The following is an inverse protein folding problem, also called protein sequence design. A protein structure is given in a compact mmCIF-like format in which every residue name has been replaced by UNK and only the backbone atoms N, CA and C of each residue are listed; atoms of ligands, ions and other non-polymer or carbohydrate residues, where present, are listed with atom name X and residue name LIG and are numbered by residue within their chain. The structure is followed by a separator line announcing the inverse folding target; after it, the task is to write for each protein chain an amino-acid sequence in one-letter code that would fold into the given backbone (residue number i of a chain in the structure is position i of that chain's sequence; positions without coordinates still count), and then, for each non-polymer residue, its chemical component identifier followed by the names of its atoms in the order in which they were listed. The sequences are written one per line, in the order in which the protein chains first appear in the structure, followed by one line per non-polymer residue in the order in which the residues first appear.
data_IF_919366151141
#
_entry.id   IF_919366151141
#
_cell.length_a   1.000
_cell.length_b   1.000
_cell.length_c   1.000
_cell.angle_alpha   90.00
_cell.angle_beta   90.00
_cell.angle_gamma   90.00
#
_symmetry.space_group_name_H-M   'P 1'
#
loop_
_entity.id
_entity.type
_entity.pdbx_description
1 polymer ?
#
# COMPACT_ATOMS: atom_id res chain seq x y z
N UNK A 1 -2.36 -26.49 -22.77
CA UNK A 1 -2.36 -26.46 -21.68
C UNK A 1 -2.06 -27.76 -21.24
N UNK A 2 -0.97 -27.89 -19.68
CA UNK A 2 -0.37 -28.73 -19.56
C UNK A 2 -0.70 -29.12 -18.29
N UNK A 3 -1.46 -30.66 -18.16
CA UNK A 3 -2.08 -31.18 -17.56
C UNK A 3 -2.01 -30.95 -15.77
N UNK A 4 -0.46 -30.13 -15.65
CA UNK A 4 -0.23 -29.76 -14.31
C UNK A 4 -0.81 -28.26 -14.31
N UNK A 5 -1.24 -27.53 -15.06
CA UNK A 5 -2.18 -26.06 -15.12
C UNK A 5 -3.52 -26.45 -14.93
N UNK A 6 -3.98 -27.96 -14.73
CA UNK A 6 -5.70 -28.50 -15.01
C UNK A 6 -5.73 -28.88 -13.73
N UNK A 7 -4.54 -29.55 -12.85
CA UNK A 7 -4.63 -29.62 -11.55
C UNK A 7 -4.43 -29.22 -10.53
N UNK A 8 -3.62 -27.97 -10.94
CA UNK A 8 -3.39 -26.57 -9.61
C UNK A 8 -4.96 -25.82 -9.67
N UNK A 9 -5.67 -25.93 -10.69
CA UNK A 9 -6.99 -25.38 -10.84
C UNK A 9 -8.22 -26.04 -10.02
N UNK A 10 -8.59 -27.72 -10.05
CA UNK A 10 -9.61 -28.06 -9.20
C UNK A 10 -8.58 -28.11 -7.70
N UNK A 11 -7.89 -28.30 -7.26
CA UNK A 11 -7.18 -27.96 -5.79
C UNK A 11 -7.59 -26.49 -5.15
N UNK A 12 -7.55 -25.58 -6.31
CA UNK A 12 -8.16 -24.35 -5.55
C UNK A 12 -9.24 -23.76 -5.27
N UNK A 13 -10.57 -25.00 -5.64
CA UNK A 13 -11.90 -24.71 -5.44
C UNK A 13 -12.35 -25.15 -4.27
N UNK A 14 -11.45 -26.22 -3.33
CA UNK A 14 -12.36 -27.54 -2.93
C UNK A 14 -12.52 -26.84 -1.32
N UNK A 15 -11.50 -25.96 -0.97
CA UNK A 15 -11.27 -25.47 0.67
C UNK A 15 -11.72 -24.17 0.96
N UNK A 16 -12.41 -23.48 0.40
CA UNK A 16 -12.56 -22.04 -0.03
C UNK A 16 -11.47 -20.98 0.99
N UNK A 17 -10.42 -21.11 1.15
CA UNK A 17 -9.27 -20.58 0.88
C UNK A 17 -8.99 -19.69 -0.38
N UNK A 18 -8.74 -17.82 0.19
CA UNK A 18 -8.68 -17.06 -1.03
C UNK A 18 -7.10 -17.46 -0.76
N UNK A 19 -6.71 -17.88 -2.26
CA UNK A 19 -4.79 -17.57 -2.05
C UNK A 19 -4.36 -15.56 -2.40
N UNK A 20 -3.65 -15.59 -1.79
CA UNK A 20 -3.05 -14.08 -1.78
C UNK A 20 -1.35 -14.44 -2.26
N UNK A 21 -0.62 -13.41 -2.52
CA UNK A 21 0.45 -12.86 -3.67
C UNK A 21 1.35 -12.46 -2.09
N UNK A 22 2.46 -12.39 -2.09
CA UNK A 22 3.32 -11.90 -0.96
C UNK A 22 4.48 -11.41 -1.38
N UNK A 23 5.49 -10.36 -1.90
CA UNK A 23 6.64 -10.10 -2.46
C UNK A 23 7.42 -9.99 -0.71
N UNK A 24 8.55 -10.79 -1.17
CA UNK A 24 10.04 -10.77 0.07
C UNK A 24 10.78 -10.97 -0.34
N UNK A 25 12.02 -10.97 0.53
CA UNK A 25 13.55 -11.25 0.00
C UNK A 25 13.58 -12.39 0.54
N UNK A 26 14.61 -13.37 -0.68
CA UNK A 26 14.87 -14.58 -0.18
C UNK A 26 16.36 -14.77 -0.28
N UNK A 27 17.04 -14.66 0.75
CA UNK A 27 18.27 -14.81 1.28
C UNK A 27 18.75 -16.10 1.83
N UNK A 28 19.83 -16.64 1.64
CA UNK A 28 20.48 -18.76 1.57
C UNK A 28 19.36 -19.21 1.56
N UNK A 29 18.08 -18.91 0.96
CA UNK A 29 17.07 -20.09 1.18
C UNK A 29 15.80 -19.55 1.80
N UNK A 30 16.16 -18.91 2.93
CA UNK A 30 15.04 -18.45 3.73
C UNK A 30 14.49 -17.02 3.00
N UNK A 31 13.39 -17.00 4.03
CA UNK A 31 12.26 -15.20 3.43
C UNK A 31 11.97 -14.71 4.06
N UNK A 32 12.14 -13.20 4.23
CA UNK A 32 12.55 -12.08 4.89
C UNK A 32 11.61 -11.25 4.85
N UNK A 33 10.84 -10.40 5.02
CA UNK A 33 10.20 -8.97 4.93
C UNK A 33 11.07 -8.24 4.22
N UNK A 34 10.70 -7.47 3.02
CA UNK A 34 11.85 -6.61 2.32
C UNK A 34 11.64 -5.65 3.65
N UNK A 35 10.63 -4.86 4.43
CA UNK A 35 10.58 -3.94 4.97
C UNK A 35 11.25 -4.08 6.51
N UNK A 36 11.12 -4.71 6.51
CA UNK A 36 11.38 -5.45 8.22
C UNK A 36 12.02 -6.76 8.31
N UNK A 37 13.62 -6.84 8.62
CA UNK A 37 14.73 -8.02 8.11
C UNK A 37 14.97 -9.04 9.11
N UNK A 38 13.73 -8.48 10.48
CA UNK A 38 13.43 -9.52 11.45
C UNK A 38 12.43 -10.47 11.38
N UNK A 39 11.75 -10.19 10.47
CA UNK A 39 10.31 -11.39 10.30
C UNK A 39 10.46 -11.75 9.07
N UNK A 40 10.64 -13.55 9.65
CA UNK A 40 11.21 -14.76 8.59
C UNK A 40 9.86 -15.25 8.43
N UNK A 41 9.35 -15.36 7.30
CA UNK A 41 8.26 -16.24 6.54
C UNK A 41 8.93 -17.70 6.40
N UNK A 42 8.57 -18.62 7.30
CA UNK A 42 9.09 -19.77 7.12
C UNK A 42 7.52 -21.03 6.30
N UNK A 43 7.88 -21.49 5.24
CA UNK A 43 6.79 -21.97 4.55
C UNK A 43 5.77 -23.40 5.39
N UNK A 44 4.81 -23.07 5.13
CA UNK A 44 3.71 -23.60 6.48
C UNK A 44 3.67 -23.60 7.80
N UNK A 45 4.36 -22.44 8.00
CA UNK A 45 4.21 -21.80 9.44
C UNK A 45 2.93 -20.88 9.44
N UNK A 46 2.01 -20.54 10.49
CA UNK A 46 1.52 -19.67 10.72
C UNK A 46 2.03 -18.39 11.52
N UNK A 47 1.77 -17.34 10.92
CA UNK A 47 2.13 -16.43 11.31
C UNK A 47 1.36 -15.34 11.66
N UNK A 48 1.48 -14.79 12.63
CA UNK A 48 0.07 -13.86 13.35
C UNK A 48 0.34 -12.50 13.67
N UNK A 49 -0.25 -11.11 13.54
CA UNK A 49 0.00 -10.18 13.67
C UNK A 49 -1.07 -9.18 13.43
N UNK A 50 -1.72 -8.38 14.53
CA UNK A 50 -3.07 -8.16 14.20
C UNK A 50 -3.13 -6.59 12.74
N UNK A 51 -4.11 -6.71 12.42
CA UNK A 51 -4.33 -5.78 11.06
C UNK A 51 -4.87 -4.65 11.62
N UNK A 52 -4.33 -3.21 11.49
CA UNK A 52 -4.71 -2.13 11.99
C UNK A 52 -4.75 -1.29 10.62
N UNK A 53 -5.87 -0.15 10.86
CA UNK A 53 -5.78 0.92 10.05
C UNK A 53 -4.33 2.00 9.92
N UNK A 54 -4.21 2.20 9.02
CA UNK A 54 -2.93 3.30 8.81
C UNK A 54 -1.75 2.61 8.76
N UNK A 55 -1.59 1.28 8.22
CA UNK A 55 -0.40 0.42 8.18
C UNK A 55 0.35 0.03 9.25
N UNK A 56 -0.40 0.39 10.82
CA UNK A 56 -0.08 0.05 11.88
C UNK A 56 0.17 -1.75 12.09
N UNK A 57 -0.10 -2.24 11.55
CA UNK A 57 0.04 -3.76 11.50
C UNK A 57 -0.43 -4.73 10.53
N UNK A 58 -0.42 -6.33 10.97
CA UNK A 58 -0.71 -7.34 9.95
C UNK A 58 0.15 -7.03 8.57
N UNK A 59 -0.03 -8.37 7.74
CA UNK A 59 0.94 -8.91 6.79
C UNK A 59 0.30 -8.32 5.82
N UNK A 60 0.86 -7.74 4.97
CA UNK A 60 0.44 -7.16 3.55
C UNK A 60 0.88 -8.52 2.50
N UNK A 61 -0.49 -8.29 1.55
CA UNK A 61 -0.63 -8.82 0.38
C UNK A 61 -0.96 -8.57 -0.52
N UNK A 62 -1.22 -9.08 -1.49
CA UNK A 62 -1.63 -8.60 -3.09
C UNK A 62 -2.63 -10.14 -3.43
N UNK A 63 -4.30 -9.32 -4.39
CA UNK A 63 -4.43 -10.37 -4.84
C UNK A 63 -3.88 -11.32 -6.12
N UNK A 64 -3.09 -10.85 -6.56
CA UNK A 64 -2.59 -11.45 -7.68
C UNK A 64 -1.04 -11.57 -7.26
N UNK A 65 -0.28 -12.49 -8.26
CA UNK A 65 0.85 -12.28 -8.39
C UNK A 65 1.83 -11.34 -8.92
N UNK A 66 1.33 -10.70 -10.12
CA UNK A 66 1.84 -9.35 -10.81
C UNK A 66 1.61 -8.53 -9.69
N UNK A 67 0.39 -8.01 -8.92
CA UNK A 67 0.41 -7.26 -8.48
C UNK A 67 1.63 -7.10 -7.10
N UNK A 68 1.91 -8.40 -6.95
CA UNK A 68 3.05 -8.84 -5.90
C UNK A 68 4.56 -8.10 -6.49
N UNK A 69 4.83 -8.54 -7.59
CA UNK A 69 5.98 -8.11 -8.33
C UNK A 69 6.32 -7.17 -8.41
N UNK A 70 5.40 -5.88 -8.67
CA UNK A 70 5.03 -4.45 -9.05
C UNK A 70 4.60 -3.96 -7.44
N UNK A 71 4.60 -4.26 -6.72
CA UNK A 71 4.55 -3.89 -5.11
C UNK A 71 5.66 -2.51 -5.54
N UNK A 72 4.83 -1.41 -5.17
CA UNK A 72 5.82 -0.32 -4.80
C UNK A 72 6.09 -0.41 -3.15
N UNK A 73 7.27 -0.64 -2.77
CA UNK A 73 8.24 -0.49 -1.86
C UNK A 73 8.71 0.40 -1.45
N UNK A 74 8.49 1.65 -0.31
CA UNK A 74 8.76 2.67 0.15
C UNK A 74 10.57 2.34 0.81
N UNK A 75 11.54 2.83 0.28
CA UNK A 75 13.04 2.52 1.21
C UNK A 75 12.62 2.99 2.44
N UNK A 76 13.43 2.17 3.21
CA UNK A 76 13.42 1.96 4.60
C UNK A 76 14.94 1.87 5.24
N UNK A 77 15.40 2.55 5.97
CA UNK A 77 16.89 2.00 7.10
C UNK A 77 16.83 0.78 6.92
N UNK A 78 18.04 0.07 7.30
CA UNK A 78 17.66 -1.17 7.51
C UNK A 78 16.89 -2.46 7.27
N UNK A 79 15.91 -1.65 6.19
CA UNK A 79 15.55 -2.72 4.84
C UNK A 79 16.17 -3.68 4.11
N UNK A 80 15.70 -4.98 3.36
CA UNK A 80 15.99 -5.71 2.79
C UNK A 80 15.51 -5.56 1.05
N UNK A 81 15.99 -3.23 1.00
CA UNK A 81 15.51 -2.95 -0.46
C UNK A 81 16.38 -3.59 -1.93
N UNK A 82 17.69 -3.97 -1.40
CA UNK A 82 18.51 -4.46 -2.42
C UNK A 82 18.47 -5.97 -2.55
N UNK A 83 17.85 -6.64 -1.45
CA UNK A 83 18.27 -8.65 -1.47
C UNK A 83 17.56 -8.77 -2.78
N UNK A 84 17.53 -10.14 -3.32
CA UNK A 84 17.01 -10.79 -4.49
C UNK A 84 15.57 -11.12 -3.68
N UNK A 85 14.82 -11.29 -4.69
CA UNK A 85 13.43 -10.88 -3.86
C UNK A 85 12.82 -12.17 -4.83
N UNK A 86 11.31 -12.80 -4.04
CA UNK A 86 10.75 -13.74 -4.28
C UNK A 86 8.94 -13.10 -4.51
N UNK A 87 8.22 -13.85 -4.77
CA UNK A 87 6.66 -14.09 -4.45
C UNK A 87 6.29 -15.36 -3.66
N UNK A 88 5.81 -15.22 -2.46
CA UNK A 88 5.15 -16.45 -1.76
C UNK A 88 3.73 -16.29 -2.10
N UNK A 89 3.55 -17.42 -2.23
CA UNK A 89 1.80 -17.68 -2.61
C UNK A 89 1.67 -18.09 -0.55
N UNK A 90 0.25 -17.27 -0.35
CA UNK A 90 -0.28 -17.33 1.07
C UNK A 90 -1.56 -17.56 1.20
N UNK A 91 -2.15 -18.38 2.04
CA UNK A 91 -3.31 -18.59 2.76
C UNK A 91 -3.47 -17.60 3.52
N UNK A 92 -4.53 -16.38 3.74
CA UNK A 92 -4.71 -15.48 4.76
C UNK A 92 -6.17 -15.51 5.11
N UNK A 93 -6.38 -15.14 6.70
CA UNK A 93 -7.48 -14.86 7.00
C UNK A 93 -7.43 -13.74 8.20
N UNK A 94 -8.56 -13.96 9.06
CA UNK A 94 -8.80 -12.79 10.28
C UNK A 94 -9.22 -11.49 9.49
N UNK A 95 -9.06 -10.80 10.52
CA UNK A 95 -9.64 -9.19 10.84
C UNK A 95 -8.16 -8.71 9.73
N UNK A 96 -8.85 -7.94 8.43
CA UNK A 96 -8.59 -7.77 7.50
C UNK A 96 -8.74 -6.01 7.19
N UNK A 97 -7.43 -5.01 6.41
CA UNK A 97 -7.87 -4.00 5.97
C UNK A 97 -7.03 -3.56 4.51
N UNK A 98 -8.38 -2.98 3.79
CA UNK A 98 -8.36 -2.64 2.24
C UNK A 98 -7.45 -1.20 1.95
N UNK A 99 -6.23 -1.19 1.58
CA UNK A 99 -5.90 0.49 1.37
C UNK A 99 -6.17 0.80 0.07
N UNK A 100 -6.46 2.42 -0.31
CA UNK A 100 -6.51 2.79 -1.39
C UNK A 100 -5.78 2.58 -2.65
N UNK A 101 -4.85 1.75 -2.47
CA UNK A 101 -3.19 1.43 -3.52
C UNK A 101 -3.92 -0.01 -4.13
N UNK A 102 -4.74 -0.84 -2.83
CA UNK A 102 -5.18 -1.84 -3.72
C UNK A 102 -4.23 -3.12 -3.04
N UNK A 103 -3.15 -2.63 -2.12
CA UNK A 103 -2.75 -3.25 -1.10
C UNK A 103 -3.46 -3.77 0.48
N UNK A 104 -3.82 -4.93 0.82
CA UNK A 104 -4.60 -5.37 1.45
C UNK A 104 -3.49 -5.96 2.86
N UNK A 105 -3.80 -6.01 3.95
CA UNK A 105 -3.21 -6.92 5.16
C UNK A 105 -4.14 -7.50 5.97
N UNK A 106 -3.71 -8.66 6.48
CA UNK A 106 -4.51 -9.34 7.05
C UNK A 106 -3.97 -9.81 8.63
N UNK A 107 -4.60 -10.17 9.27
CA UNK A 107 -4.32 -10.61 10.51
C UNK A 107 -2.98 -11.85 10.96
N UNK A 108 -3.50 -12.96 9.82
CA UNK A 108 -3.05 -14.57 9.72
C UNK A 108 -2.71 -14.75 8.14
N UNK A 109 -1.53 -15.16 8.35
CA UNK A 109 -1.23 -15.95 7.14
C UNK A 109 -0.72 -17.12 7.15
N UNK A 110 -0.18 -18.21 6.00
CA UNK A 110 0.57 -19.10 6.06
C UNK A 110 1.50 -18.90 4.90
N UNK A 111 2.63 -18.92 4.04
CA UNK A 111 2.98 -19.34 3.14
C UNK A 111 2.77 -20.81 3.07
N UNK A 112 2.41 -20.99 1.35
CA UNK A 112 2.59 -21.92 1.30
C UNK A 112 2.99 -22.75 0.03
N UNK A 113 3.69 -21.87 -0.67
CA UNK A 113 4.80 -22.19 -1.92
C UNK A 113 5.41 -20.98 -2.12
N UNK A 114 6.69 -21.01 -2.56
CA UNK A 114 7.49 -19.89 -3.39
C UNK A 114 6.88 -20.19 -4.84
N UNK A 115 6.82 -19.07 -5.81
CA UNK A 115 6.65 -18.76 -6.91
C UNK A 115 7.57 -18.37 -7.86
N UNK A 116 8.68 -18.16 -7.17
CA UNK A 116 9.97 -16.91 -7.22
C UNK A 116 9.38 -16.02 -8.33
N UNK A 117 10.34 -15.24 -8.93
CA UNK A 117 10.04 -14.04 -9.91
C UNK A 117 10.23 -14.54 -11.18
N UNK A 118 9.86 -14.20 -12.15
CA UNK A 118 9.61 -15.18 -13.44
C UNK A 118 10.70 -14.48 -14.19
N UNK A 119 11.77 -15.59 -15.01
CA UNK A 119 12.97 -15.80 -15.34
C UNK A 119 12.80 -14.28 -16.43
N UNK A 120 14.17 -13.11 -16.31
CA UNK A 120 13.66 -11.73 -17.16
C UNK A 120 13.18 -11.03 -16.51
N UNK A 121 12.10 -10.67 -15.32
CA UNK A 121 12.02 -9.89 -15.24
C UNK A 121 12.82 -8.72 -14.18
N UNK A 122 12.75 -7.69 -15.33
CA UNK A 122 13.66 -6.35 -14.67
C UNK A 122 12.72 -5.88 -13.54
N UNK A 123 13.19 -5.71 -12.35
CA UNK A 123 12.48 -5.03 -11.62
C UNK A 123 11.90 -3.86 -11.45
N UNK A 124 12.40 -2.81 -12.65
CA UNK A 124 12.14 -1.57 -13.13
C UNK A 124 10.52 -1.06 -13.80
N UNK A 125 9.90 0.15 -13.00
CA UNK A 125 8.31 -0.03 -12.89
C UNK A 125 8.21 1.09 -14.20
N UNK A 126 9.68 0.74 -15.01
CA UNK A 126 9.44 1.30 -16.33
C UNK A 126 9.39 0.23 -17.30
N UNK A 127 9.73 -0.95 -16.90
CA UNK A 127 10.09 -2.13 -18.02
C UNK A 127 8.49 -3.05 -17.78
N UNK A 128 7.94 -2.49 -17.06
CA UNK A 128 6.48 -3.17 -16.28
C UNK A 128 5.23 -1.79 -17.39
N UNK A 129 5.14 -0.78 -16.78
CA UNK A 129 4.64 -0.19 -17.93
C UNK A 129 5.21 0.23 -19.45
N UNK A 130 6.06 -0.17 -20.21
CA UNK A 130 6.33 -0.73 -21.11
C UNK A 130 6.21 -2.27 -21.56
N UNK A 131 5.62 -3.46 -20.84
CA UNK A 131 5.47 -4.38 -21.02
C UNK A 131 3.81 -4.74 -20.83
N UNK A 132 2.76 -3.43 -20.29
CA UNK A 132 1.41 -3.62 -19.93
C UNK A 132 0.91 -2.86 -21.38
N UNK A 133 1.72 -1.77 -21.76
CA UNK A 133 1.56 -0.85 -22.64
C UNK A 133 1.91 -1.90 -24.49
N UNK A 134 2.38 -3.21 -24.07
CA UNK A 134 3.07 -4.04 -25.50
C UNK A 134 1.65 -5.05 -25.29
N UNK A 135 1.52 -5.30 -24.07
CA UNK A 135 -0.08 -6.56 -23.76
C UNK A 135 -1.16 -5.81 -24.65
N UNK A 136 -1.04 -4.26 -24.27
CA UNK A 136 -2.47 -3.81 -24.47
C UNK A 136 -2.61 -3.39 -25.74
N UNK A 137 -1.20 -3.34 -26.69
CA UNK A 137 -1.17 -3.17 -27.83
C UNK A 137 -1.82 -4.70 -28.94
N UNK A 138 -1.05 -5.72 -28.60
CA UNK A 138 -0.47 -6.47 -28.80
C UNK A 138 -2.10 -7.19 -28.84
N UNK A 139 -2.59 -7.25 -27.65
CA UNK A 139 -4.05 -7.60 -27.56
C UNK A 139 -5.55 -7.21 -28.62
N UNK A 140 -4.76 -5.99 -29.53
CA UNK A 140 -6.27 -5.06 -30.31
C UNK A 140 -7.02 -4.67 -29.42
N UNK A 141 -6.98 -4.19 -28.19
CA UNK A 141 -7.82 -3.47 -26.82
C UNK A 141 -7.17 -1.94 -27.50
N UNK A 142 -7.92 -1.62 -28.79
CA UNK A 142 -7.57 -0.38 -29.36
C UNK A 142 -7.73 0.19 -28.34
N UNK A 143 -6.67 1.94 -27.85
CA UNK A 143 -7.06 2.79 -26.94
C UNK A 143 -8.04 3.49 -27.45
N UNK A 144 -9.25 2.93 -26.45
CA UNK A 144 -10.39 3.65 -26.14
C UNK A 144 -10.03 5.07 -27.04
N UNK A 145 -10.92 5.46 -28.47
CA UNK A 145 -10.83 6.81 -28.78
C UNK A 145 -11.28 7.83 -27.42
N UNK A 146 -10.24 9.02 -27.05
CA UNK A 146 -10.83 9.41 -25.95
C UNK A 146 -11.63 9.64 -26.48
N UNK A 147 -13.15 9.19 -25.42
CA UNK A 147 -14.69 9.53 -25.85
C UNK A 147 -14.70 11.07 -26.16
N UNK A 148 -15.07 11.07 -27.43
CA UNK A 148 -15.26 12.28 -27.90
C UNK A 148 -15.84 13.38 -26.66
N UNK A 149 -15.66 14.03 -25.91
CA UNK A 149 -16.10 14.80 -24.58
C UNK A 149 -17.23 14.78 -24.77
N UNK A 150 -17.76 13.97 -23.72
CA UNK A 150 -19.17 14.03 -23.55
C UNK A 150 -19.58 15.23 -23.06
N UNK A 151 -20.59 15.30 -23.65
CA UNK A 151 -20.83 16.89 -23.49
C UNK A 151 -21.26 17.14 -21.68
N UNK A 152 -20.65 17.88 -21.33
CA UNK A 152 -20.32 18.18 -20.25
C UNK A 152 -22.25 18.20 -19.41
N UNK A 153 -22.91 17.73 -18.53
CA UNK A 153 -23.90 17.72 -18.02
C UNK A 153 -23.61 19.58 -17.98
N UNK A 154 -24.91 20.14 -17.89
CA UNK A 154 -25.06 21.91 -17.54
C UNK A 154 -24.64 22.17 -16.16
N UNK A 155 -24.95 21.39 -15.55
CA UNK A 155 -24.68 21.40 -14.09
C UNK A 155 -23.52 21.08 -13.72
N UNK A 156 -22.33 20.36 -14.03
CA UNK A 156 -20.66 20.70 -14.15
C UNK A 156 -20.36 22.06 -14.82
N UNK A 157 -21.11 22.86 -15.18
CA UNK A 157 -20.64 24.38 -15.93
C UNK A 157 -20.51 25.12 -14.47
N UNK A 158 -19.59 26.03 -14.18
CA UNK A 158 -19.45 26.77 -12.93
C UNK A 158 -20.12 27.85 -13.10
N UNK A 159 -20.48 28.45 -14.36
CA UNK A 159 -21.50 29.42 -15.23
C UNK A 159 -22.36 29.66 -14.68
N UNK A 160 -23.00 27.96 -14.68
CA UNK A 160 -24.51 27.87 -14.15
C UNK A 160 -24.98 28.07 -12.87
N UNK A 161 -24.49 27.94 -12.02
CA UNK A 161 -24.16 28.81 -10.79
C UNK A 161 -24.57 30.01 -10.52
N UNK A 162 -23.79 30.73 -11.30
CA UNK A 162 -24.15 32.02 -11.37
C UNK A 162 -25.46 32.68 -11.53
N UNK A 163 -26.05 31.98 -12.45
CA UNK A 163 -26.99 31.94 -13.32
C UNK A 163 -28.06 31.88 -12.30
N UNK A 164 -27.93 30.44 -11.64
CA UNK A 164 -29.54 30.41 -10.52
C UNK A 164 -29.21 30.64 -9.54
N UNK A 165 -28.14 31.89 -8.89
CA UNK A 165 -27.77 32.43 -7.87
C UNK A 165 -28.98 33.68 -7.87
N UNK A 166 -28.55 34.57 -8.78
CA UNK A 166 -30.06 35.60 -9.44
C UNK A 166 -31.24 35.24 -9.47
N UNK A 167 -31.27 33.98 -9.63
CA UNK A 167 -33.04 33.92 -9.67
C UNK A 167 -33.39 33.64 -8.54
N UNK A 168 -33.01 32.80 -7.77
CA UNK A 168 -33.07 33.07 -6.27
C UNK A 168 -32.90 34.02 -5.22
N UNK A 169 -32.62 35.38 -5.70
CA UNK A 169 -32.44 36.66 -4.74
C UNK A 169 -33.80 36.87 -5.28
N UNK A 170 -34.73 36.66 -6.15
CA UNK A 170 -35.83 37.70 -6.07
C UNK A 170 -37.01 37.04 -5.32
N UNK A 171 -36.77 35.32 -4.81
CA UNK A 171 -38.25 34.90 -3.98
C UNK A 171 -38.16 35.92 -2.58
N UNK A 172 -39.16 36.53 -2.51
CA UNK A 172 -39.77 37.53 -0.80
C UNK A 172 -39.09 36.03 0.56
N UNK A 173 -38.33 36.46 1.54
CA UNK A 173 -38.13 35.96 2.54
C UNK A 173 -39.20 35.87 3.25
N UNK A 174 -39.97 34.37 3.04
CA UNK A 174 -41.06 34.00 4.14
C UNK A 174 -40.30 33.94 5.20
N UNK A 175 -41.07 34.78 6.46
CA UNK A 175 -40.89 35.28 7.51
C UNK A 175 -40.18 33.69 8.42
N UNK A 176 -39.94 33.73 8.96
CA UNK A 176 -39.49 32.01 10.32
C UNK A 176 -40.08 32.23 11.41
N UNK A 177 -40.85 31.77 12.34
CA UNK A 177 -41.53 31.73 13.43
C UNK A 177 -39.94 31.16 14.32
N UNK A 178 -40.00 32.22 15.56
CA UNK A 178 -39.47 31.93 16.46
C UNK A 178 -39.31 30.47 16.76
N UNK A 179 -38.07 30.34 17.58
CA UNK A 179 -37.60 28.66 18.05
C UNK A 179 -37.65 28.90 19.19
N UNK A 180 -38.37 27.44 20.42
CA UNK A 180 -38.45 27.74 21.96
C UNK A 180 -36.96 27.01 22.10
N UNK A 181 -36.17 28.08 23.61
CA UNK A 181 -34.92 26.94 23.39
C UNK A 181 -35.38 25.99 24.57
N UNK A 182 -34.25 24.78 24.55
CA UNK A 182 -34.44 23.84 25.48
C UNK A 182 -33.14 24.07 26.12
N UNK A 183 -33.40 23.27 27.56
CA UNK A 183 -32.20 23.58 28.33
C UNK A 183 -31.13 22.26 28.38
N UNK A 184 -29.60 23.06 28.67
CA UNK A 184 -28.41 22.10 28.38
C UNK A 184 -27.96 21.30 29.29
N UNK A 185 -27.85 20.35 28.46
CA UNK A 185 -27.30 18.75 29.24
C UNK A 185 -25.78 19.09 29.06
N UNK A 186 -25.13 19.21 30.44
CA UNK A 186 -23.60 18.79 30.33
C UNK A 186 -22.96 18.21 29.79
N UNK A 187 -21.91 17.56 29.17
CA UNK A 187 -21.22 17.09 28.50
C UNK A 187 -19.89 16.56 28.57
N UNK A 188 -19.01 15.76 28.49
CA UNK A 188 -18.16 15.29 29.06
C UNK A 188 -16.76 15.97 28.63
N UNK A 189 -16.98 17.22 28.33
CA UNK A 189 -15.70 18.68 27.84
C UNK A 189 -14.92 19.02 28.61
N UNK A 190 -15.58 19.06 30.13
CA UNK A 190 -14.68 19.18 31.49
C UNK A 190 -13.68 18.05 31.52
N UNK A 191 -13.55 16.85 31.29
CA UNK A 191 -12.19 16.01 30.89
C UNK A 191 -10.89 16.82 29.94
N UNK A 192 -11.53 17.15 29.26
CA UNK A 192 -10.58 17.87 27.89
C UNK A 192 -9.51 18.75 28.50
N UNK A 193 -9.39 19.15 29.69
CA UNK A 193 -8.93 20.16 29.74
C UNK A 193 -7.72 20.06 30.66
N UNK A 194 -7.24 19.07 31.38
CA UNK A 194 -6.05 18.25 31.42
C UNK A 194 -4.84 18.25 30.86
N UNK A 195 -4.67 18.10 29.92
CA UNK A 195 -3.70 17.51 28.96
C UNK A 195 -2.71 18.94 28.51
N UNK A 196 -3.67 20.59 28.70
CA UNK A 196 -3.29 21.05 27.91
C UNK A 196 -1.67 21.79 28.60
N UNK A 197 -1.42 21.31 29.80
CA UNK A 197 0.17 21.93 30.02
C UNK A 197 1.51 21.19 29.99
N UNK A 198 1.79 20.69 28.82
CA UNK A 198 3.05 20.29 28.82
C UNK A 198 3.40 20.66 27.75
N UNK A 199 4.08 21.75 28.25
CA UNK A 199 5.25 22.58 27.77
C UNK A 199 6.54 22.42 27.68
N UNK A 200 7.02 21.35 26.37
CA UNK A 200 8.10 21.08 25.92
C UNK A 200 8.44 22.21 25.18
N UNK A 201 9.49 23.34 25.44
CA UNK A 201 10.33 23.94 25.01
C UNK A 201 11.05 23.36 24.11
N UNK A 202 10.62 23.42 22.74
CA UNK A 202 11.30 23.14 21.18
C UNK A 202 11.77 24.24 20.53
N UNK A 203 12.21 25.29 20.36
CA UNK A 203 12.04 26.24 19.61
C UNK A 203 12.28 26.02 18.11
N UNK A 204 11.58 26.90 17.47
CA UNK A 204 11.37 26.63 15.73
C UNK A 204 12.22 26.65 15.16
N UNK A 205 13.49 26.93 15.28
CA UNK A 205 14.39 28.78 14.27
C UNK A 205 14.82 27.40 13.45
N UNK A 206 15.57 26.06 13.93
CA UNK A 206 16.41 25.49 13.12
C UNK A 206 16.22 24.77 11.55
N UNK A 207 15.01 25.00 11.31
CA UNK A 207 15.23 24.55 9.71
C UNK A 207 15.48 25.03 8.66
N UNK A 208 16.22 25.54 8.47
CA UNK A 208 16.75 26.37 7.28
C UNK A 208 17.88 25.59 6.47
N UNK A 209 17.59 24.52 5.27
CA UNK A 209 17.80 24.94 3.93
C UNK A 209 19.67 25.17 3.72
N UNK A 210 19.54 23.90 4.29
CA UNK A 210 21.20 23.09 4.34
C UNK A 210 20.79 22.00 3.24
N UNK A 211 21.25 22.53 1.97
CA UNK A 211 21.33 21.48 0.79
C UNK A 211 22.79 20.90 1.10
N UNK A 212 22.42 20.02 1.90
CA UNK A 212 23.46 18.75 2.03
C UNK A 212 23.17 18.11 0.45
N UNK A 213 24.25 18.32 -0.17
CA UNK A 213 24.72 17.33 -1.67
C UNK A 213 25.25 15.67 -1.12
N UNK A 214 23.95 15.08 -0.46
CA UNK A 214 24.57 13.85 0.06
C UNK A 214 24.64 13.14 -1.60
N UNK A 215 25.92 12.80 -1.48
CA UNK A 215 26.17 12.40 -3.12
C UNK A 215 25.20 10.89 -3.19
N UNK A 216 24.19 10.63 -4.11
CA UNK A 216 23.58 9.54 -4.04
C UNK A 216 24.33 8.12 -3.88
N UNK A 217 25.68 8.43 -4.68
CA UNK A 217 26.48 7.07 -4.62
C UNK A 217 26.74 6.73 -3.38
N UNK A 218 26.92 8.20 -2.71
CA UNK A 218 27.56 7.59 -1.00
C UNK A 218 26.65 6.72 0.07
N UNK A 219 25.73 7.93 -0.32
CA UNK A 219 24.43 6.15 0.38
C UNK A 219 24.16 5.18 -0.05
N UNK A 220 24.29 4.95 -1.50
CA UNK A 220 24.51 3.37 -1.96
C UNK A 220 25.62 2.92 -1.73
N UNK A 221 26.45 3.25 -1.77
CA UNK A 221 27.95 2.70 -0.82
C UNK A 221 27.66 2.27 0.59
N UNK A 222 27.36 2.66 1.25
CA UNK A 222 27.00 2.52 2.64
C UNK A 222 26.14 1.30 3.22
N UNK A 223 25.06 1.34 1.82
CA UNK A 223 23.77 0.46 1.95
C UNK A 223 24.54 -0.69 1.60
N UNK A 224 25.38 -1.06 0.30
CA UNK A 224 25.92 -2.35 -0.09
C UNK A 224 26.55 -2.47 1.21
N UNK A 225 27.53 -1.71 1.77
CA UNK A 225 28.49 -1.98 2.76
C UNK A 225 27.99 -2.90 3.70
N UNK A 226 26.86 -2.28 4.28
CA UNK A 226 26.17 -2.90 5.34
C UNK A 226 25.14 -4.44 5.00
N UNK A 227 24.69 -4.25 4.23
CA UNK A 227 24.55 -5.48 3.38
C UNK A 227 25.33 -6.90 3.33
N UNK A 228 26.03 -6.28 2.88
CA UNK A 228 27.79 -7.20 2.97
C UNK A 228 28.19 -7.68 4.40
N UNK A 229 27.98 -6.76 5.35
CA UNK A 229 28.17 -7.20 6.70
C UNK A 229 27.13 -8.11 7.56
N UNK A 230 25.81 -7.46 7.17
CA UNK A 230 24.62 -8.65 7.56
C UNK A 230 24.85 -9.57 6.74
N UNK A 231 25.46 -9.68 5.63
CA UNK A 231 26.00 -11.73 5.07
C UNK A 231 26.93 -12.27 5.85
N UNK A 232 28.12 -11.42 5.76
CA UNK A 232 28.97 -11.60 6.68
C UNK A 232 28.37 -12.91 8.22
N UNK A 233 27.59 -11.67 9.20
CA UNK A 233 27.13 -11.97 10.37
C UNK A 233 26.48 -13.29 10.29
N UNK A 234 25.61 -13.62 9.17
CA UNK A 234 24.85 -14.83 9.24
C UNK A 234 25.51 -15.98 8.53
N UNK A 235 26.92 -16.00 8.10
CA UNK A 235 27.46 -17.15 7.95
C UNK A 235 28.53 -17.65 8.42
N UNK A 236 28.21 -16.43 10.23
CA UNK A 236 29.37 -16.52 11.24
C UNK A 236 29.04 -17.73 12.73
N UNK A 237 27.53 -18.08 12.53
CA UNK A 237 27.00 -18.80 13.22
C UNK A 237 26.84 -19.80 12.82
N UNK A 238 27.85 -20.79 13.40
CA UNK A 238 27.38 -22.68 13.39
C UNK A 238 26.61 -23.43 13.82
#
# INVERSE_FOLDING_TARGET
MSQFEEEQKVVEQAEGYEFYYKLVAKLQGKYYSIYDPTVEYELNTELYEKAQPGHGGGYYVYATPKEAIFADIPFKEGGLYMAPRTVLKVKAWGDFVIYDNGKMSFSYIVPVADLGIPRGYKSTRAAWRASIQAEDEASGRVQRRPRPATRLNPEDNPDFYFQRRERNARRPRRQRRPVVSEPSVVTDEEQASAYRNMDLGLEPDDILGGDVGIDHDDIMNDVQSRFQEMLRRLEMEP
#
